data_IF_681527031124
#
_entry.id   IF_681527031124
#
_cell.length_a   1.000
_cell.length_b   1.000
_cell.length_c   1.000
_cell.angle_alpha   90.00
_cell.angle_beta   90.00
_cell.angle_gamma   90.00
#
_symmetry.space_group_name_H-M   'P 1'
#
loop_
_entity.id
_entity.type
_entity.pdbx_description
1 polymer ?
#
# COMPACT_ATOMS: atom_id res chain seq x y z
N UNK A 1 11.53 13.14 -42.55
CA UNK A 1 10.26 14.23 -42.91
C UNK A 1 9.22 13.43 -42.72
N UNK A 2 8.81 14.86 -42.29
CA UNK A 2 7.29 15.17 -42.17
C UNK A 2 6.51 14.10 -40.58
N UNK A 3 6.43 14.96 -39.74
CA UNK A 3 5.01 15.99 -39.39
C UNK A 3 3.52 15.17 -40.14
N UNK A 4 2.58 15.30 -39.08
CA UNK A 4 1.83 16.12 -38.16
C UNK A 4 0.72 15.68 -38.25
N UNK A 5 -0.10 16.25 -36.91
CA UNK A 5 -1.57 16.32 -36.74
C UNK A 5 -1.90 15.73 -37.40
N UNK A 6 -3.59 15.47 -37.17
CA UNK A 6 -4.68 16.12 -36.95
C UNK A 6 -6.00 16.01 -36.46
N UNK A 7 -6.31 16.26 -34.99
CA UNK A 7 -7.66 16.67 -34.40
C UNK A 7 -8.85 16.74 -35.57
N UNK A 8 -9.45 16.53 -35.74
CA UNK A 8 -10.84 16.60 -35.45
C UNK A 8 -11.79 15.17 -35.64
N UNK A 9 -13.10 15.32 -35.77
CA UNK A 9 -14.58 16.23 -35.20
C UNK A 9 -15.68 15.39 -34.45
N UNK A 10 -16.21 16.38 -33.98
CA UNK A 10 -18.02 15.82 -33.07
C UNK A 10 -18.86 16.16 -34.13
N UNK A 11 -19.51 15.04 -34.47
CA UNK A 11 -21.00 15.46 -34.91
C UNK A 11 -21.97 14.17 -35.10
N UNK A 12 -22.64 14.84 -33.68
CA UNK A 12 -23.85 14.44 -33.26
C UNK A 12 -25.29 13.74 -33.98
N UNK A 13 -25.29 12.35 -33.58
CA UNK A 13 -26.85 11.88 -33.61
C UNK A 13 -27.60 11.61 -34.60
N UNK A 14 -28.91 10.93 -35.02
CA UNK A 14 -29.74 10.47 -34.17
C UNK A 14 -30.39 8.74 -35.08
N UNK A 15 -30.67 8.09 -33.89
CA UNK A 15 -31.21 7.09 -34.11
C UNK A 15 -31.58 5.52 -34.81
N UNK A 16 -31.65 4.39 -35.09
CA UNK A 16 -32.54 3.56 -35.18
C UNK A 16 -31.56 1.81 -35.31
N UNK A 17 -31.91 1.44 -34.53
CA UNK A 17 -32.39 -0.04 -34.28
C UNK A 17 -31.41 -1.13 -35.49
N UNK A 18 -30.47 -1.95 -35.05
CA UNK A 18 -30.27 -3.36 -34.38
C UNK A 18 -28.52 -3.50 -34.29
N UNK A 19 -27.82 -3.54 -33.68
CA UNK A 19 -27.87 -5.26 -32.93
C UNK A 19 -26.46 -4.67 -31.96
N UNK A 20 -26.91 -5.12 -30.75
CA UNK A 20 -26.06 -5.53 -29.65
C UNK A 20 -25.38 -6.57 -29.97
N UNK A 21 -24.00 -5.81 -30.24
CA UNK A 21 -22.76 -6.24 -30.27
C UNK A 21 -22.60 -7.75 -28.95
N UNK A 22 -22.38 -8.68 -28.65
CA UNK A 22 -22.02 -9.34 -27.67
C UNK A 22 -20.98 -8.27 -27.15
N UNK A 23 -21.19 -7.35 -26.49
CA UNK A 23 -20.41 -6.68 -25.03
C UNK A 23 -19.61 -8.23 -25.11
N UNK A 24 -18.13 -7.72 -25.29
CA UNK A 24 -16.89 -9.20 -24.45
C UNK A 24 -17.00 -9.10 -23.66
N UNK A 25 -16.92 -10.72 -23.27
CA UNK A 25 -16.78 -10.80 -21.88
C UNK A 25 -15.19 -10.69 -20.99
N UNK A 26 -15.73 -9.28 -20.91
CA UNK A 26 -15.14 -9.20 -19.81
C UNK A 26 -15.64 -10.02 -18.41
N UNK A 27 -14.87 -11.03 -18.50
CA UNK A 27 -14.88 -12.02 -17.11
C UNK A 27 -14.17 -10.72 -16.48
N UNK A 28 -15.03 -9.76 -15.50
CA UNK A 28 -14.14 -9.70 -14.22
C UNK A 28 -13.89 -10.59 -14.03
N UNK A 29 -12.88 -10.63 -13.72
CA UNK A 29 -11.61 -12.08 -13.04
C UNK A 29 -11.94 -11.60 -11.85
N UNK A 30 -13.04 -12.41 -11.06
CA UNK A 30 -13.30 -12.22 -9.95
C UNK A 30 -12.08 -12.32 -8.89
N UNK A 31 -12.11 -11.11 -7.86
CA UNK A 31 -10.98 -11.29 -7.21
C UNK A 31 -10.76 -12.36 -6.14
N UNK A 32 -10.40 -13.23 -6.29
CA UNK A 32 -9.84 -14.38 -5.29
C UNK A 32 -8.96 -13.90 -4.03
N UNK A 33 -8.93 -15.01 -2.75
CA UNK A 33 -8.14 -13.94 -1.89
C UNK A 33 -6.66 -13.68 -2.16
N UNK A 34 -5.89 -14.21 -2.95
CA UNK A 34 -4.67 -14.07 -3.43
C UNK A 34 -4.64 -12.72 -4.64
N UNK A 35 -5.72 -12.58 -5.00
CA UNK A 35 -5.66 -11.34 -6.13
C UNK A 35 -6.21 -9.59 -5.16
N UNK A 36 -6.92 -10.40 -3.62
CA UNK A 36 -7.37 -9.31 -2.76
C UNK A 36 -5.85 -8.58 -1.78
N UNK A 37 -4.74 -9.88 -1.76
CA UNK A 37 -3.38 -9.54 -1.29
C UNK A 37 -2.81 -9.00 -2.21
N UNK A 38 -2.65 -9.18 -3.60
CA UNK A 38 -2.16 -8.20 -4.55
C UNK A 38 -2.21 -7.11 -4.47
N UNK A 39 -3.61 -6.56 -3.95
CA UNK A 39 -3.47 -4.75 -3.94
C UNK A 39 -2.36 -4.38 -3.41
N UNK A 40 -1.69 -4.78 -2.20
CA UNK A 40 -1.22 -4.53 -1.57
C UNK A 40 0.83 -4.68 -1.76
N UNK A 41 0.58 -4.84 -2.93
CA UNK A 41 2.12 -4.43 -3.53
C UNK A 41 2.52 -3.17 -3.60
N UNK A 42 1.63 -2.51 -3.85
CA UNK A 42 1.95 -0.29 -3.96
C UNK A 42 2.49 -0.23 -2.39
N UNK A 43 2.17 -0.83 -1.03
CA UNK A 43 1.97 -1.07 -0.05
C UNK A 43 3.46 -0.95 1.05
N UNK A 44 4.53 -0.17 0.74
CA UNK A 44 6.02 -0.30 0.73
C UNK A 44 6.58 -1.28 2.40
N UNK A 45 7.40 -1.98 2.86
CA UNK A 45 7.62 -2.76 4.26
C UNK A 45 9.14 -2.25 4.07
N UNK A 46 9.71 -2.28 5.48
CA UNK A 46 11.16 -2.80 5.79
C UNK A 46 11.16 -3.29 6.91
N UNK A 47 12.51 -4.07 6.56
CA UNK A 47 13.08 -5.24 7.08
C UNK A 47 14.60 -4.84 7.50
N UNK A 48 14.93 -5.30 8.56
CA UNK A 48 16.27 -5.71 8.60
C UNK A 48 16.94 -6.68 8.21
N UNK A 49 17.73 -6.67 7.36
CA UNK A 49 18.78 -7.66 6.36
C UNK A 49 20.05 -7.68 6.82
N UNK A 50 21.08 -8.48 6.89
CA UNK A 50 22.36 -8.58 6.55
C UNK A 50 22.82 -7.83 5.26
N UNK A 51 24.25 -7.86 5.07
CA UNK A 51 25.34 -7.19 3.93
C UNK A 51 24.39 -8.23 2.96
N UNK A 52 24.45 -9.28 2.77
CA UNK A 52 23.89 -10.11 1.97
C UNK A 52 22.40 -9.75 1.62
N UNK A 53 21.31 -9.15 2.17
CA UNK A 53 19.65 -9.03 2.12
C UNK A 53 19.31 -10.50 2.54
N UNK A 54 19.60 -11.18 3.27
CA UNK A 54 19.80 -12.42 3.98
C UNK A 54 18.61 -11.64 5.26
N UNK A 55 17.07 -11.44 5.53
CA UNK A 55 16.20 -11.01 6.76
C UNK A 55 16.86 -11.45 7.85
N UNK A 56 17.14 -10.74 8.61
CA UNK A 56 17.57 -10.64 10.35
C UNK A 56 16.33 -11.84 11.26
N UNK A 57 16.42 -12.70 11.43
CA UNK A 57 15.69 -13.02 12.60
C UNK A 57 15.88 -12.80 13.92
N UNK A 58 14.66 -12.38 14.96
CA UNK A 58 15.28 -12.57 16.53
C UNK A 58 14.46 -13.36 17.20
N UNK A 59 15.31 -14.03 18.17
CA UNK A 59 14.37 -15.01 18.91
C UNK A 59 13.28 -14.67 19.63
N UNK A 60 12.63 -15.31 19.63
CA UNK A 60 11.65 -15.39 20.65
C UNK A 60 11.64 -16.09 22.44
N UNK A 61 11.53 -15.29 23.02
CA UNK A 61 11.69 -15.84 24.53
C UNK A 61 11.10 -16.61 24.58
N UNK A 62 11.19 -17.83 25.83
CA UNK A 62 10.73 -19.13 26.01
C UNK A 62 9.69 -18.73 26.98
N UNK A 63 8.50 -18.96 26.90
CA UNK A 63 7.86 -18.73 28.02
C UNK A 63 7.04 -19.91 28.35
N UNK A 64 6.90 -19.83 29.81
CA UNK A 64 6.42 -20.72 30.48
C UNK A 64 4.67 -21.42 29.67
N UNK A 65 5.09 -22.85 29.46
CA UNK A 65 4.00 -23.80 28.69
C UNK A 65 3.87 -23.52 26.77
N UNK A 66 4.95 -22.91 26.24
CA UNK A 66 5.52 -23.20 25.09
C UNK A 66 5.72 -24.30 24.80
N UNK A 67 4.56 -25.01 23.77
CA UNK A 67 5.09 -26.10 23.30
C UNK A 67 5.76 -26.47 22.29
N UNK A 68 6.78 -27.29 21.72
CA UNK A 68 7.83 -27.35 20.48
C UNK A 68 7.18 -27.07 19.04
N UNK A 69 5.89 -26.84 19.03
CA UNK A 69 5.61 -26.35 17.69
C UNK A 69 5.60 -25.04 17.80
N UNK A 70 5.58 -24.40 18.71
CA UNK A 70 5.70 -22.76 18.55
C UNK A 70 6.43 -22.31 18.28
N UNK A 71 6.34 -21.01 17.48
CA UNK A 71 7.67 -20.30 17.14
C UNK A 71 8.79 -20.12 18.09
N UNK A 72 10.34 -19.83 18.10
CA UNK A 72 11.27 -19.66 18.39
C UNK A 72 11.57 -18.56 18.08
N UNK A 73 11.52 -18.49 16.30
CA UNK A 73 12.26 -17.20 15.69
C UNK A 73 11.21 -16.08 15.34
N UNK A 74 11.41 -14.83 15.08
CA UNK A 74 10.46 -14.09 15.17
C UNK A 74 11.10 -12.55 13.73
N UNK A 75 10.33 -12.55 12.73
CA UNK A 75 10.75 -11.69 11.78
C UNK A 75 9.59 -10.91 11.81
N UNK A 76 10.19 -9.38 11.82
CA UNK A 76 9.69 -7.77 11.52
C UNK A 76 9.69 -7.63 10.25
N UNK A 77 8.17 -6.74 10.03
CA UNK A 77 8.26 -6.10 9.00
C UNK A 77 7.50 -4.58 9.59
N UNK A 78 8.45 -3.75 9.06
CA UNK A 78 8.01 -2.38 9.35
C UNK A 78 7.19 -1.52 8.37
N UNK A 79 5.86 -0.82 8.94
CA UNK A 79 5.55 -0.32 7.73
C UNK A 79 6.11 1.19 8.07
N UNK A 80 6.95 1.93 8.77
CA UNK A 80 7.58 3.03 8.84
C UNK A 80 8.80 2.79 9.02
N UNK A 81 9.55 3.65 7.73
CA UNK A 81 11.46 3.71 8.05
C UNK A 81 11.79 3.93 9.15
N UNK A 82 10.99 5.29 9.74
CA UNK A 82 11.94 5.54 11.09
C UNK A 82 11.86 4.51 12.18
N UNK A 83 11.05 3.94 12.14
CA UNK A 83 10.53 2.49 13.53
C UNK A 83 11.85 1.47 12.67
N UNK A 84 11.88 0.85 11.54
CA UNK A 84 12.92 0.50 11.41
C UNK A 84 14.40 0.69 11.25
N UNK A 85 14.50 2.15 11.32
CA UNK A 85 15.41 2.33 11.57
C UNK A 85 15.94 3.08 13.22
N UNK A 86 15.10 3.05 14.05
CA UNK A 86 14.98 2.76 15.39
C UNK A 86 15.40 1.55 15.82
N UNK A 87 14.75 0.42 15.11
CA UNK A 87 15.38 -0.50 15.45
C UNK A 87 16.51 -0.87 14.98
N UNK A 88 17.14 -0.85 13.68
CA UNK A 88 18.69 -0.85 13.46
C UNK A 88 19.46 -0.31 14.45
N UNK A 89 19.03 1.18 14.58
CA UNK A 89 20.10 1.76 15.66
C UNK A 89 20.37 1.32 16.97
N UNK A 90 18.81 0.63 17.05
CA UNK A 90 18.91 -0.48 18.70
C UNK A 90 20.00 -1.76 18.57
N UNK A 91 19.59 -2.42 17.53
CA UNK A 91 20.64 -3.57 16.80
C UNK A 91 22.20 -3.41 17.29
N UNK A 92 22.51 -2.01 16.39
CA UNK A 92 23.55 -1.78 16.68
C UNK A 92 24.80 -1.20 17.94
N UNK A 93 23.89 -0.78 18.88
CA UNK A 93 24.02 -0.52 20.12
C UNK A 93 24.37 -1.77 21.13
N UNK A 94 23.25 -2.80 20.63
CA UNK A 94 22.73 -4.03 21.66
C UNK A 94 23.55 -5.26 21.13
N UNK A 95 23.86 -5.29 19.58
CA UNK A 95 24.91 -6.26 18.91
C UNK A 95 25.69 -5.74 18.37
N UNK A 96 26.91 -5.00 18.20
CA UNK A 96 27.51 -4.48 17.06
C UNK A 96 27.65 -4.99 15.90
N UNK A 97 28.19 -6.40 16.50
CA UNK A 97 28.83 -7.31 15.49
C UNK A 97 27.76 -7.52 14.01
N UNK A 98 26.46 -7.75 14.46
CA UNK A 98 25.58 -7.94 13.74
C UNK A 98 24.63 -6.33 13.11
N UNK A 99 24.73 -5.71 13.92
CA UNK A 99 24.10 -4.26 13.62
C UNK A 99 25.15 -3.54 12.58
N UNK A 100 26.41 -3.80 12.80
CA UNK A 100 27.45 -3.19 11.80
C UNK A 100 27.22 -3.33 10.52
N UNK A 101 26.78 -4.72 10.21
CA UNK A 101 26.71 -4.95 8.59
C UNK A 101 24.91 -5.22 8.50
N UNK A 102 24.19 -4.69 9.39
CA UNK A 102 22.51 -4.82 9.21
C UNK A 102 22.35 -3.33 8.42
N UNK A 103 21.19 -3.55 7.64
CA UNK A 103 20.79 -2.17 6.58
C UNK A 103 19.48 -2.75 6.64
N UNK A 104 18.75 -1.63 6.38
CA UNK A 104 17.68 -1.53 5.59
C UNK A 104 17.02 -2.21 4.32
N UNK A 105 15.99 -3.40 4.18
CA UNK A 105 15.93 -3.60 2.85
C UNK A 105 14.47 -3.35 2.76
N UNK A 106 13.87 -2.62 1.53
CA UNK A 106 12.82 -2.24 1.00
C UNK A 106 11.84 -3.63 0.77
N UNK A 107 10.72 -3.73 0.75
CA UNK A 107 9.83 -4.42 0.23
C UNK A 107 8.34 -4.04 -0.22
N UNK A 108 7.59 -5.11 -1.09
CA UNK A 108 5.99 -4.59 -0.68
C UNK A 108 5.07 -5.62 0.84
N UNK A 109 4.26 -5.57 1.04
CA UNK A 109 3.47 -6.03 1.90
C UNK A 109 3.21 -7.77 1.57
N UNK A 110 2.64 -7.14 0.32
CA UNK A 110 2.04 -8.67 -0.51
C UNK A 110 2.89 -9.53 -0.60
N UNK A 111 4.86 -9.36 -0.90
CA UNK A 111 5.79 -10.61 -0.41
C UNK A 111 5.93 -11.06 0.61
N UNK A 112 5.65 -10.05 1.88
CA UNK A 112 5.97 -10.20 3.25
C UNK A 112 4.93 -10.99 3.43
N UNK A 113 3.28 -10.92 2.96
CA UNK A 113 2.81 -12.07 3.27
C UNK A 113 2.56 -13.32 2.96
N UNK A 114 3.09 -13.38 1.52
CA UNK A 114 3.09 -14.78 0.72
C UNK A 114 4.58 -14.78 1.13
N UNK A 115 5.73 -14.55 1.72
CA UNK A 115 6.25 -15.23 2.39
C UNK A 115 5.90 -15.43 3.59
N UNK A 116 5.80 -15.55 4.53
CA UNK A 116 5.07 -15.93 5.78
C UNK A 116 3.78 -16.87 5.49
N UNK A 117 3.01 -17.06 4.26
CA UNK A 117 2.44 -18.34 4.50
C UNK A 117 3.15 -19.26 3.27
N UNK A 118 4.52 -18.81 2.91
CA UNK A 118 5.01 -20.11 2.22
C UNK A 118 6.29 -20.60 2.91
N UNK A 119 5.90 -19.82 4.72
CA UNK A 119 6.56 -20.58 5.90
C UNK A 119 5.54 -20.85 6.70
N UNK A 120 4.51 -21.01 6.27
CA UNK A 120 3.83 -21.69 7.55
C UNK A 120 4.23 -23.31 7.92
N UNK A 121 4.06 -23.31 9.47
CA UNK A 121 4.17 -24.80 9.58
C UNK A 121 5.54 -24.72 9.73
N UNK A 122 6.46 -23.58 10.09
CA UNK A 122 8.01 -23.41 10.58
C UNK A 122 8.08 -22.85 11.49
N UNK A 123 8.78 -22.78 12.66
CA UNK A 123 9.11 -22.08 13.73
C UNK A 123 9.13 -20.94 13.53
N UNK A 124 9.07 -19.71 12.77
CA UNK A 124 9.12 -18.31 12.35
C UNK A 124 7.68 -17.84 12.50
N UNK A 125 7.69 -17.05 13.52
CA UNK A 125 6.81 -15.88 13.68
C UNK A 125 6.62 -14.54 13.01
N UNK A 126 5.90 -14.10 12.26
CA UNK A 126 6.04 -13.08 11.23
C UNK A 126 4.88 -11.92 11.64
N UNK A 127 5.44 -11.11 11.94
CA UNK A 127 4.57 -9.76 12.53
C UNK A 127 4.91 -8.48 11.56
N UNK A 128 3.97 -7.77 11.49
CA UNK A 128 3.83 -6.58 11.07
C UNK A 128 3.65 -5.41 11.92
N UNK A 129 4.28 -4.31 12.27
CA UNK A 129 4.70 -3.46 12.85
C UNK A 129 4.00 -1.77 12.56
N UNK A 130 3.17 -1.69 12.72
CA UNK A 130 2.52 -0.28 12.29
C UNK A 130 3.26 0.84 12.90
N UNK A 131 3.25 2.26 12.50
CA UNK A 131 4.05 2.77 12.48
C UNK A 131 3.20 3.32 13.88
N UNK A 132 4.02 3.98 15.15
CA UNK A 132 3.86 4.57 16.17
C UNK A 132 2.70 5.30 15.60
N UNK A 133 2.90 5.98 15.24
CA UNK A 133 1.70 7.75 14.94
C UNK A 133 0.48 6.52 14.32
N UNK A 134 0.28 5.70 13.91
CA UNK A 134 -0.87 5.28 13.06
C UNK A 134 -1.28 4.02 14.43
N UNK A 135 -0.72 4.02 15.74
CA UNK A 135 -0.92 3.24 16.36
C UNK A 135 -1.64 4.33 17.15
N UNK A 136 -1.31 5.15 17.35
CA UNK A 136 -1.60 5.99 18.45
C UNK A 136 -2.52 6.64 17.76
N UNK A 137 -3.24 7.11 16.40
CA UNK A 137 -3.92 7.95 16.13
C UNK A 137 -4.99 6.52 16.40
N UNK A 138 -5.14 5.47 15.96
CA UNK A 138 -6.10 4.73 16.41
C UNK A 138 -6.49 4.30 17.63
N UNK A 139 -5.76 4.73 18.86
CA UNK A 139 -6.13 4.70 20.18
C UNK A 139 -6.70 6.03 20.80
N UNK A 140 -6.74 7.24 19.56
CA UNK A 140 -7.69 8.23 20.30
C UNK A 140 -8.81 8.26 19.01
N UNK A 141 -8.82 7.70 18.16
CA UNK A 141 -10.03 7.50 17.26
C UNK A 141 -11.33 6.63 18.30
N UNK A 142 -10.36 5.41 18.84
CA UNK A 142 -11.15 4.48 19.43
C UNK A 142 -11.72 4.91 20.73
N UNK A 143 -10.44 5.38 21.52
CA UNK A 143 -11.07 6.43 22.69
C UNK A 143 -12.09 7.20 22.71
N UNK A 144 -12.08 8.07 21.64
CA UNK A 144 -13.61 9.20 21.25
C UNK A 144 -14.62 8.38 21.17
N UNK A 145 -14.43 7.13 20.68
CA UNK A 145 -15.83 6.82 20.04
C UNK A 145 -16.22 6.03 21.45
N UNK A 146 -15.57 5.86 22.54
CA UNK A 146 -15.87 5.07 23.86
C UNK A 146 -15.37 3.65 23.87
N UNK A 147 -14.65 3.47 22.95
CA UNK A 147 -13.96 2.07 22.72
C UNK A 147 -12.94 1.48 23.14
N UNK A 148 -12.17 0.58 24.28
CA UNK A 148 -11.23 0.28 24.73
C UNK A 148 -10.07 0.39 24.06
N UNK A 149 -9.09 0.61 24.43
CA UNK A 149 -7.88 0.01 24.07
C UNK A 149 -6.97 -1.16 23.26
N UNK A 150 -7.73 -2.26 24.00
CA UNK A 150 -7.48 -3.69 23.76
C UNK A 150 -8.39 -4.04 21.93
N UNK A 151 -9.09 -3.04 21.34
CA UNK A 151 -9.38 -2.94 20.23
C UNK A 151 -8.56 -2.50 19.03
N UNK A 152 -7.61 -1.97 19.49
CA UNK A 152 -6.70 -0.96 18.49
C UNK A 152 -6.21 -2.64 17.66
N UNK A 153 -6.37 -2.09 16.69
CA UNK A 153 -6.04 -3.35 15.26
C UNK A 153 -5.05 -3.64 15.25
N UNK A 154 -3.82 -5.09 14.90
CA UNK A 154 -2.53 -5.36 14.66
C UNK A 154 -2.44 -4.31 13.45
N UNK A 155 -2.94 -4.41 12.37
CA UNK A 155 -2.31 -2.93 11.08
C UNK A 155 -3.71 -2.19 10.85
N UNK A 156 -3.58 -0.87 11.87
CA UNK A 156 -4.60 -0.35 11.63
C UNK A 156 -4.57 0.61 9.76
N UNK A 157 -5.82 0.42 9.43
CA UNK A 157 -6.02 1.59 8.20
C UNK A 157 -7.57 2.62 8.89
N UNK A 158 -7.12 3.50 8.00
CA UNK A 158 -7.98 4.74 8.05
C UNK A 158 -9.19 4.53 6.91
N UNK A 159 -10.32 5.51 7.23
CA UNK A 159 -10.98 5.66 6.27
C UNK A 159 -12.64 6.67 6.55
N UNK A 160 -13.04 7.21 5.69
CA UNK A 160 -13.81 8.22 5.83
C UNK A 160 -15.42 7.28 5.10
N UNK A 161 -16.16 8.05 6.51
CA UNK A 161 -17.54 7.81 5.85
C UNK A 161 -18.41 9.23 5.92
N UNK A 162 -19.24 9.37 5.36
CA UNK A 162 -19.81 10.55 4.90
C UNK A 162 -21.96 10.57 5.01
N UNK A 163 -22.64 11.48 4.82
CA UNK A 163 -23.69 11.26 4.50
C UNK A 163 -24.02 10.67 2.88
N UNK A 164 -24.53 9.63 2.82
CA UNK A 164 -24.86 9.39 1.58
C UNK A 164 -26.30 8.72 1.42
N UNK A 165 -27.29 9.48 0.34
CA UNK A 165 -28.69 9.60 0.62
C UNK A 165 -29.48 9.70 1.95
N UNK A 166 -29.78 8.85 2.97
CA UNK A 166 -30.85 8.58 3.92
C UNK A 166 -29.93 8.22 5.31
N UNK A 167 -28.57 7.47 4.38
CA UNK A 167 -27.77 6.78 5.74
C UNK A 167 -26.24 7.41 5.76
N UNK A 168 -25.97 6.67 6.61
CA UNK A 168 -24.26 6.39 6.21
C UNK A 168 -23.27 5.87 5.71
N UNK A 169 -22.72 6.42 4.33
CA UNK A 169 -21.49 5.59 3.71
C UNK A 169 -19.99 5.51 3.34
N UNK A 170 -19.35 5.01 3.05
CA UNK A 170 -18.06 5.34 2.51
C UNK A 170 -17.89 6.50 1.68
N UNK A 171 -16.64 7.27 2.47
CA UNK A 171 -16.17 8.15 1.56
C UNK A 171 -15.54 7.97 -0.08
N UNK A 172 -16.12 8.55 -0.75
CA UNK A 172 -15.40 7.64 -2.40
C UNK A 172 -14.62 9.30 -3.22
N UNK A 173 -13.75 8.72 -3.84
CA UNK A 173 -13.09 9.68 -4.67
C UNK A 173 -13.12 9.51 -6.36
N UNK A 174 -13.46 10.14 -7.00
CA UNK A 174 -13.31 10.13 -8.12
C UNK A 174 -11.85 10.13 -8.69
N UNK A 175 -10.95 9.31 -9.37
CA UNK A 175 -10.06 9.26 -9.56
C UNK A 175 -10.00 8.26 -11.31
N UNK A 176 -9.35 8.78 -12.47
CA UNK A 176 -9.30 8.37 -13.82
C UNK A 176 -10.83 7.94 -14.08
N UNK A 177 -11.88 8.94 -13.57
CA UNK A 177 -13.50 8.16 -13.84
C UNK A 177 -13.95 7.29 -13.51
N UNK A 178 -13.17 6.82 -12.13
CA UNK A 178 -13.25 5.62 -11.31
C UNK A 178 -13.74 5.94 -10.19
N UNK A 179 -14.33 5.40 -9.22
CA UNK A 179 -15.04 6.04 -8.02
C UNK A 179 -14.01 4.91 -6.83
N UNK A 180 -13.22 5.22 -6.08
CA UNK A 180 -12.43 4.26 -5.03
C UNK A 180 -12.79 4.59 -3.86
N UNK A 181 -12.34 3.92 -3.26
CA UNK A 181 -12.27 3.62 -1.32
C UNK A 181 -11.13 3.88 -0.72
N UNK A 182 -10.73 4.85 -0.50
CA UNK A 182 -9.33 4.88 0.09
C UNK A 182 -8.65 4.00 1.46
N UNK A 183 -8.30 3.65 1.50
CA UNK A 183 -7.85 2.89 3.09
C UNK A 183 -6.91 3.55 3.06
N UNK A 184 -6.23 4.11 4.16
CA UNK A 184 -4.80 4.97 4.41
C UNK A 184 -3.90 4.33 5.72
N UNK A 185 -2.76 4.47 5.72
CA UNK A 185 -1.89 3.46 6.94
C UNK A 185 -1.48 4.91 7.33
N UNK A 186 -2.07 5.78 7.61
CA UNK A 186 -1.56 7.30 8.24
C UNK A 186 -3.58 8.22 8.19
N UNK A 187 -3.12 8.63 9.80
CA UNK A 187 -4.36 8.73 9.98
C UNK A 187 -4.52 10.86 9.11
N UNK A 188 -3.33 11.09 9.06
CA UNK A 188 -2.71 12.42 8.85
C UNK A 188 -3.15 12.75 7.52
N UNK A 189 -2.79 12.05 6.61
CA UNK A 189 -2.69 11.69 5.08
C UNK A 189 -4.01 11.84 5.17
N UNK A 190 -5.02 10.55 5.34
CA UNK A 190 -6.55 10.99 5.38
C UNK A 190 -6.99 12.38 5.56
N UNK A 191 -6.94 12.80 7.05
CA UNK A 191 -7.62 13.79 7.84
C UNK A 191 -7.40 15.32 6.38
N UNK A 192 -5.78 15.29 5.93
CA UNK A 192 -5.47 16.28 5.07
C UNK A 192 -6.12 16.56 3.40
N UNK A 193 -6.60 15.13 3.29
CA UNK A 193 -7.24 14.66 2.05
C UNK A 193 -8.78 15.09 2.46
N UNK A 194 -9.68 15.47 3.52
CA UNK A 194 -10.74 15.65 3.88
C UNK A 194 -10.52 16.94 3.70
N UNK A 195 -9.76 18.16 4.58
CA UNK A 195 -9.10 19.36 4.50
C UNK A 195 -9.15 20.09 3.59
N UNK A 196 -8.88 19.30 1.98
CA UNK A 196 -8.96 19.96 0.91
C UNK A 196 -9.89 19.65 0.04
N UNK A 197 -10.88 18.37 0.41
CA UNK A 197 -12.21 18.54 0.17
C UNK A 197 -12.89 19.15 0.78
N UNK A 198 -13.16 19.69 1.93
CA UNK A 198 -13.47 20.78 2.69
C UNK A 198 -13.34 22.36 1.98
N UNK A 199 -12.48 22.29 1.45
CA UNK A 199 -12.28 23.90 0.87
C UNK A 199 -12.63 24.16 -0.33
N UNK A 200 -12.98 22.81 -1.08
CA UNK A 200 -13.23 22.93 -2.64
C UNK A 200 -15.00 22.81 -2.64
N UNK A 201 -14.87 21.59 -2.04
CA UNK A 201 -16.55 21.12 -1.54
C UNK A 201 -17.27 21.18 -0.62
N UNK A 202 -17.33 22.70 -0.01
CA UNK A 202 -17.61 22.41 1.79
C UNK A 202 -19.19 21.62 1.95
N UNK A 203 -20.28 21.02 1.49
CA UNK A 203 -21.10 20.05 1.67
C UNK A 203 -21.05 18.60 1.41
N UNK A 204 -19.47 18.34 1.08
CA UNK A 204 -19.08 16.69 1.04
C UNK A 204 -18.69 16.30 2.52
N UNK A 205 -18.02 17.65 3.29
CA UNK A 205 -17.48 17.24 4.54
C UNK A 205 -18.04 17.41 5.98
N UNK A 206 -19.48 17.95 5.99
CA UNK A 206 -20.33 17.99 7.35
C UNK A 206 -20.89 17.49 7.89
N UNK A 207 -20.53 15.85 7.49
CA UNK A 207 -21.10 15.12 8.15
C UNK A 207 -20.00 13.73 7.73
N UNK A 208 -18.70 14.15 7.52
CA UNK A 208 -17.28 13.47 7.07
C UNK A 208 -16.46 12.61 8.67
N UNK A 209 -16.87 11.29 8.62
CA UNK A 209 -16.14 10.94 9.77
C UNK A 209 -15.35 9.87 9.21
N UNK A 210 -13.83 9.91 10.40
CA UNK A 210 -12.73 9.48 10.07
C UNK A 210 -13.38 7.53 10.99
N UNK A 211 -13.51 6.76 10.41
CA UNK A 211 -13.21 5.25 11.09
C UNK A 211 -11.84 4.59 10.97
N UNK A 212 -11.26 3.62 11.77
CA UNK A 212 -10.15 2.60 12.04
C UNK A 212 -10.60 1.29 11.91
N UNK A 213 -10.28 0.49 10.98
CA UNK A 213 -10.35 -1.43 11.18
C UNK A 213 -8.79 -1.78 10.60
N UNK A 214 -8.92 -2.95 11.07
CA UNK A 214 -7.50 -3.83 10.59
C UNK A 214 -7.43 -3.87 9.43
N UNK A 215 -6.66 -3.73 8.45
CA UNK A 215 -5.89 -4.25 7.41
C UNK A 215 -6.45 -5.44 6.40
N UNK A 216 -6.23 -6.27 7.33
CA UNK A 216 -7.02 -8.07 7.41
C UNK A 216 -8.23 -7.95 6.96
N UNK A 217 -9.01 -7.21 7.96
CA UNK A 217 -10.48 -6.83 8.18
C UNK A 217 -11.02 -6.33 6.62
N UNK A 218 -9.86 -5.47 6.47
CA UNK A 218 -10.89 -5.16 4.54
C UNK A 218 -10.38 -6.17 3.70
N UNK A 219 -9.09 -6.79 4.09
CA UNK A 219 -9.02 -7.82 2.54
C UNK A 219 -9.73 -8.88 3.01
N UNK A 220 -10.22 -9.37 4.01
CA UNK A 220 -11.46 -10.40 4.34
C UNK A 220 -12.74 -9.96 3.53
N UNK A 221 -13.09 -8.70 3.53
CA UNK A 221 -14.22 -8.07 2.95
C UNK A 221 -14.71 -8.11 1.60
N UNK A 222 -13.14 -8.39 0.89
CA UNK A 222 -13.22 -8.35 -0.58
C UNK A 222 -13.46 -9.66 -1.41
N UNK A 223 -13.94 -10.56 -0.06
CA UNK A 223 -14.20 -11.76 -0.44
C UNK A 223 -15.19 -12.25 0.23
N UNK A 224 -16.46 -12.98 -0.46
CA UNK A 224 -17.57 -13.15 -0.33
C UNK A 224 -17.33 -14.64 1.04
N UNK A 225 -17.95 -15.04 1.53
CA UNK A 225 -18.07 -16.28 2.45
C UNK A 225 -18.09 -17.40 1.35
N UNK A 226 -18.50 -17.34 0.27
CA UNK A 226 -18.09 -18.43 -0.61
C UNK A 226 -16.80 -18.15 -1.57
N UNK A 227 -15.78 -17.50 -1.44
CA UNK A 227 -14.35 -17.57 -1.92
C UNK A 227 -14.90 -16.87 -2.86
N UNK A 228 -15.91 -15.79 -3.30
CA UNK A 228 -16.28 -15.12 -4.30
C UNK A 228 -15.89 -13.77 -4.19
N UNK A 229 -15.49 -12.80 -4.94
CA UNK A 229 -15.26 -11.39 -5.08
C UNK A 229 -16.52 -10.27 -4.13
N UNK A 230 -16.19 -9.54 -3.10
CA UNK A 230 -17.24 -8.51 -2.83
C UNK A 230 -17.11 -7.59 -4.25
N UNK A 231 -18.19 -7.17 -5.09
CA UNK A 231 -18.67 -6.13 -5.86
C UNK A 231 -18.21 -5.00 -5.49
N UNK A 232 -18.04 -4.31 -4.51
CA UNK A 232 -17.27 -3.64 -3.92
C UNK A 232 -15.93 -3.20 -3.94
N UNK A 233 -15.04 -4.42 -3.74
CA UNK A 233 -13.77 -4.68 -3.27
C UNK A 233 -13.27 -4.33 -4.33
N UNK A 234 -13.44 -3.58 -5.68
CA UNK A 234 -13.21 -3.32 -7.22
C UNK A 234 -12.61 -2.03 -7.23
N UNK A 235 -13.05 -1.38 -5.86
CA UNK A 235 -13.32 0.41 -5.64
C UNK A 235 -12.28 0.34 -4.91
N UNK A 236 -12.10 -0.68 -3.77
CA UNK A 236 -10.99 -0.74 -2.51
C UNK A 236 -9.55 -0.23 -3.03
N UNK A 237 -8.71 0.81 -2.46
CA UNK A 237 -7.53 1.39 -2.40
C UNK A 237 -6.57 1.43 -1.48
N UNK A 238 -5.79 0.86 -1.32
CA UNK A 238 -4.88 1.04 -0.05
C UNK A 238 -4.13 2.20 -0.45
N UNK A 239 -3.56 3.08 0.78
CA UNK A 239 -2.74 4.44 0.44
C UNK A 239 -1.78 4.00 1.37
N UNK A 240 -0.67 3.89 1.11
CA UNK A 240 0.49 3.79 2.07
C UNK A 240 0.83 5.09 2.91
N UNK A 241 1.61 5.13 3.98
CA UNK A 241 1.65 6.39 4.66
C UNK A 241 3.04 7.13 3.70
N UNK A 242 2.46 8.93 3.98
CA UNK A 242 3.57 9.46 2.94
C UNK A 242 4.74 9.35 3.00
N UNK A 243 5.13 9.24 4.21
CA UNK A 243 6.99 8.66 4.60
C UNK A 243 7.65 7.45 3.91
N UNK A 244 6.58 6.37 4.32
CA UNK A 244 7.08 4.99 3.53
C UNK A 244 7.19 5.35 1.74
N UNK A 245 6.28 5.96 1.11
CA UNK A 245 6.08 6.03 -0.13
C UNK A 245 7.22 7.16 -0.57
N UNK A 246 7.67 8.50 -0.05
CA UNK A 246 9.14 9.19 0.10
C UNK A 246 10.37 8.23 0.31
N UNK A 247 10.30 7.76 1.03
CA UNK A 247 11.69 6.93 1.39
C UNK A 247 11.82 5.82 0.11
N UNK A 248 10.94 5.55 -0.11
CA UNK A 248 10.82 4.20 -1.44
C UNK A 248 11.37 5.25 -2.78
N UNK A 249 10.89 6.56 -3.26
CA UNK A 249 11.12 7.41 -4.13
C UNK A 249 12.66 7.64 -3.66
N UNK A 250 12.89 8.01 -2.04
CA UNK A 250 14.42 8.61 -2.25
C UNK A 250 15.19 7.28 -2.39
N UNK A 251 14.90 6.33 -2.03
CA UNK A 251 16.01 4.87 -1.56
C UNK A 251 16.39 4.09 -3.23
N UNK A 252 15.38 4.83 -4.32
CA UNK A 252 15.44 3.81 -5.68
C UNK A 252 16.52 4.64 -6.28
N UNK A 253 17.59 3.55 -7.01
CA UNK A 253 18.71 4.10 -7.94
C UNK A 253 17.80 5.25 -9.00
N UNK A 254 18.77 5.85 -8.97
CA UNK A 254 18.19 7.05 -10.31
C UNK A 254 18.09 6.12 -11.37
N UNK A 255 17.04 6.36 -12.36
CA UNK A 255 17.26 5.95 -13.48
C UNK A 255 18.68 5.89 -14.15
N UNK A 256 19.12 4.51 -14.40
CA UNK A 256 20.49 4.51 -15.44
C UNK A 256 19.88 5.43 -16.83
N UNK A 257 20.32 6.80 -16.79
CA UNK A 257 20.00 7.41 -18.18
C UNK A 257 21.15 6.12 -19.40
N UNK A 258 20.20 5.80 -19.97
CA UNK A 258 21.07 5.26 -21.49
C UNK A 258 21.93 5.93 -21.88
N UNK A 259 23.03 5.67 -21.77
CA UNK A 259 24.48 6.40 -21.93
C UNK A 259 25.05 6.53 -23.67
N UNK A 260 24.02 7.69 -24.16
CA UNK A 260 24.08 8.29 -25.23
C UNK A 260 25.33 8.11 -25.56
N UNK A 261 25.84 7.19 -25.96
CA UNK A 261 27.12 7.42 -26.89
C UNK A 261 27.51 8.42 -27.63
N UNK A 262 28.46 9.16 -27.40
CA UNK A 262 28.88 10.64 -28.02
C UNK A 262 29.11 10.00 -29.59
N UNK A 263 28.47 10.46 -30.63
CA UNK A 263 28.21 10.63 -31.68
C UNK A 263 29.44 11.37 -31.84
N UNK A 264 30.45 10.46 -32.61
CA UNK A 264 31.59 10.90 -33.70
C UNK A 264 31.06 12.25 -34.43
N UNK A 265 31.77 13.42 -34.05
CA UNK A 265 31.34 14.79 -35.18
C UNK A 265 32.09 14.38 -36.04
N UNK A 266 31.69 14.70 -37.36
CA UNK A 266 31.95 14.18 -38.82
C UNK A 266 33.22 15.08 -38.92
N UNK A 267 34.70 14.71 -39.06
CA UNK A 267 35.45 15.09 -40.16
C UNK A 267 34.89 16.31 -41.11
N UNK A 268 34.93 17.25 -41.41
CA UNK A 268 35.12 18.41 -42.48
C UNK A 268 36.21 17.76 -43.30
N UNK A 269 36.34 17.26 -44.56
CA UNK A 269 37.24 17.05 -45.18
C UNK A 269 37.20 18.32 -46.07
N UNK A 270 37.84 19.52 -46.13
CA UNK A 270 38.05 20.28 -47.38
C UNK A 270 39.14 19.74 -48.43
N UNK A 271 38.80 19.78 -49.67
CA UNK A 271 39.91 20.33 -50.78
C UNK A 271 40.04 18.85 -51.60
N UNK A 272 40.38 19.21 -53.30
CA UNK A 272 40.11 19.97 -53.95
C UNK A 272 40.67 19.80 -55.42
N UNK A 273 40.02 20.19 -56.36
CA UNK A 273 40.83 19.97 -57.97
C UNK A 273 39.52 19.02 -58.58
#
# INVERSE_FOLDING_TARGET
>A
MMKSLLKLATVVSIAGAIAISPIANLKAHALTEAQAIERLNGIPIFTITDDKGAPLLGSLAQQAGRKPEDPDQLMLFFLSPDDAQAMLNQLKASNPSVGGKAKISTGSMFQAIKLAEQNKGKKVAFQFVPSKASIDSARNLLSAQGKPADQIPNVPVFYATGAQGNGQGLLTLEQNGKQVVPFFFDQKDLQGLIDRARQQQPDVAKDTKIQVTSLFQVLDSMVTKDNKPNPEADRFEFVPSRSAFEYVLKSQPAPTQPSVTPQPKPKAMLKAN
#
